data_IF_244731051560
#
_entry.id   IF_244731051560
#
_cell.length_a   1.000
_cell.length_b   1.000
_cell.length_c   1.000
_cell.angle_alpha   90.00
_cell.angle_beta   90.00
_cell.angle_gamma   90.00
#
_symmetry.space_group_name_H-M   'P 1'
#
loop_
_entity.id
_entity.type
_entity.pdbx_description
1 polymer ?
#
# COMPACT_ATOMS: atom_id res chain seq x y z
N UNK A 1 4.22 3.37 -7.14
CA UNK A 1 3.39 3.04 -5.54
C UNK A 1 2.49 1.78 -6.39
N UNK A 2 2.28 0.50 -5.51
CA UNK A 2 1.36 -0.01 -6.04
C UNK A 2 0.62 -0.73 -4.42
N UNK A 3 -0.68 -1.37 -5.07
CA UNK A 3 -1.27 -1.75 -3.31
C UNK A 3 -2.31 -3.04 -4.39
N UNK A 4 -2.34 -4.32 -3.58
CA UNK A 4 -3.51 -5.40 -4.31
C UNK A 4 -4.25 -5.48 -3.20
N UNK A 5 -5.06 -5.75 -3.45
CA UNK A 5 -6.68 -5.79 -2.92
C UNK A 5 -8.02 -4.51 -3.05
N UNK A 6 -7.75 -3.68 -4.24
CA UNK A 6 -8.53 -2.50 -3.87
C UNK A 6 -8.51 -1.49 -5.10
N UNK A 7 -9.47 -1.64 -5.81
CA UNK A 7 -10.06 -0.36 -5.91
C UNK A 7 -11.16 -0.45 -7.43
N UNK A 8 -12.52 -1.42 -7.08
CA UNK A 8 -13.28 -1.24 -7.77
C UNK A 8 -14.71 -0.64 -7.12
N UNK A 9 -14.86 -0.49 -5.87
CA UNK A 9 -15.76 0.15 -5.63
C UNK A 9 -15.45 1.56 -4.54
N UNK A 10 -14.10 1.61 -4.15
CA UNK A 10 -13.71 3.11 -3.35
C UNK A 10 -14.64 4.59 -4.69
N UNK A 11 -14.17 4.15 -5.87
CA UNK A 11 -14.68 5.11 -6.54
C UNK A 11 -16.39 5.37 -6.93
N UNK A 12 -16.72 4.65 -6.55
CA UNK A 12 -18.17 4.65 -6.75
C UNK A 12 -18.93 5.29 -5.60
N UNK A 13 -18.26 4.96 -4.30
CA UNK A 13 -18.53 5.51 -3.12
C UNK A 13 -18.28 6.57 -2.43
N UNK A 14 -17.03 7.26 -3.08
CA UNK A 14 -16.54 8.23 -2.65
C UNK A 14 -17.23 9.16 -3.36
N UNK A 15 -17.70 9.00 -4.66
CA UNK A 15 -19.05 10.27 -5.38
C UNK A 15 -20.04 9.88 -4.32
N UNK A 16 -20.51 9.41 -3.59
CA UNK A 16 -21.40 9.71 -2.57
C UNK A 16 -21.48 10.07 -1.10
N UNK A 17 -19.82 10.39 -0.65
CA UNK A 17 -19.62 11.05 0.60
C UNK A 17 -19.62 12.58 -0.17
N UNK A 18 -20.49 13.48 0.81
CA UNK A 18 -20.30 15.21 0.89
C UNK A 18 -19.60 15.77 1.87
N UNK A 19 -18.75 14.48 2.44
CA UNK A 19 -17.89 15.37 3.42
C UNK A 19 -17.25 14.37 4.09
N UNK A 20 -15.72 14.77 4.65
CA UNK A 20 -14.72 15.49 4.18
C UNK A 20 -14.19 16.22 2.72
N UNK A 21 -13.51 17.11 2.75
CA UNK A 21 -13.27 18.08 1.70
C UNK A 21 -11.98 18.14 1.34
N UNK A 22 -11.22 17.85 -0.20
CA UNK A 22 -9.58 17.42 -0.35
C UNK A 22 -9.81 16.13 -0.38
N UNK A 23 -8.14 15.64 -0.19
CA UNK A 23 -7.78 14.37 0.14
C UNK A 23 -8.25 13.27 0.57
N UNK A 24 -8.73 14.24 2.13
CA UNK A 24 -9.01 13.14 3.40
C UNK A 24 -10.33 12.57 2.73
N UNK A 25 -11.33 12.68 1.62
CA UNK A 25 -11.70 12.30 1.21
C UNK A 25 -11.75 10.56 0.40
N UNK A 26 -10.77 10.59 -0.19
CA UNK A 26 -9.87 9.54 -0.64
C UNK A 26 -9.41 8.46 0.23
N UNK A 27 -8.81 9.10 1.52
CA UNK A 27 -7.98 8.71 2.40
C UNK A 27 -9.69 7.65 3.14
N UNK A 28 -10.85 8.37 3.49
CA UNK A 28 -11.78 7.93 4.24
C UNK A 28 -12.47 7.00 3.41
N UNK A 29 -12.89 7.09 2.40
CA UNK A 29 -13.46 5.82 1.14
C UNK A 29 -12.06 4.94 1.15
N UNK A 30 -11.34 5.07 1.21
CA UNK A 30 -9.73 4.20 1.16
C UNK A 30 -10.11 2.94 2.52
N UNK A 31 -10.10 3.59 3.69
CA UNK A 31 -10.47 3.14 4.85
C UNK A 31 -12.24 2.44 4.77
N UNK A 32 -12.76 3.28 4.65
CA UNK A 32 -14.13 3.05 4.82
C UNK A 32 -14.84 1.25 4.20
N UNK A 33 -13.98 1.23 2.77
CA UNK A 33 -13.95 0.01 2.17
C UNK A 33 -12.91 -1.27 3.02
N UNK A 34 -11.41 -0.13 2.83
CA UNK A 34 -10.55 -1.37 4.06
C UNK A 34 -11.34 -2.18 5.55
N UNK A 35 -12.77 -0.97 5.94
CA UNK A 35 -13.26 -1.25 7.02
C UNK A 35 -14.06 -2.98 6.76
N UNK A 36 -14.32 -2.75 5.56
CA UNK A 36 -15.55 -3.83 4.69
C UNK A 36 -14.61 -5.23 4.36
N UNK A 37 -13.25 -5.09 4.53
CA UNK A 37 -12.41 -6.30 3.90
C UNK A 37 -12.25 -7.08 4.58
N UNK A 38 -12.22 -8.55 4.82
CA UNK A 38 -11.89 -9.51 5.44
C UNK A 38 -10.50 -10.17 5.13
N UNK A 39 -9.91 -10.63 5.92
CA UNK A 39 -8.36 -11.42 5.48
C UNK A 39 -8.72 -11.96 4.43
N UNK A 40 -7.71 -12.41 3.56
CA UNK A 40 -7.89 -12.93 1.95
C UNK A 40 -6.40 -13.44 2.01
N UNK A 41 -6.50 -14.83 1.32
CA UNK A 41 -5.11 -15.88 1.55
C UNK A 41 -4.30 -15.01 0.39
N UNK A 42 -3.02 -14.07 0.43
CA UNK A 42 -2.31 -13.89 0.05
C UNK A 42 -0.67 -14.85 -0.18
N UNK A 43 -0.47 -14.95 -1.19
CA UNK A 43 0.84 -15.82 -1.45
C UNK A 43 2.03 -14.50 -1.73
N UNK A 44 2.91 -14.50 -1.16
CA UNK A 44 3.99 -13.52 -1.90
C UNK A 44 5.17 -14.63 -1.83
N UNK A 45 5.77 -14.14 -3.10
CA UNK A 45 6.83 -14.44 -2.87
C UNK A 45 8.28 -13.45 -3.32
N UNK A 46 9.58 -13.26 -2.06
CA UNK A 46 10.08 -12.11 -2.25
C UNK A 46 11.70 -12.64 -3.20
N UNK A 47 12.00 -12.14 -4.08
CA UNK A 47 13.28 -12.02 -4.76
C UNK A 47 13.11 -13.68 -5.22
N UNK A 48 12.10 -14.07 -5.92
CA UNK A 48 12.19 -15.47 -5.93
C UNK A 48 12.51 -17.17 -4.93
N UNK A 49 12.60 -15.87 -4.20
CA UNK A 49 13.12 -17.61 -2.28
C UNK A 49 12.86 -16.91 -1.31
N UNK A 50 12.19 -15.98 -0.84
CA UNK A 50 11.45 -16.44 0.37
C UNK A 50 9.91 -15.83 0.49
N UNK A 51 9.22 -17.08 0.67
CA UNK A 51 7.71 -17.63 0.56
C UNK A 51 7.09 -16.57 1.74
N UNK A 52 5.68 -16.32 1.87
CA UNK A 52 5.04 -15.61 2.61
C UNK A 52 3.91 -15.75 1.93
N UNK A 53 3.25 -17.29 3.03
CA UNK A 53 1.32 -17.33 2.37
C UNK A 53 0.79 -17.04 4.11
N UNK A 54 -0.48 -16.15 4.13
CA UNK A 54 -0.97 -15.27 4.96
C UNK A 54 -2.06 -15.03 4.47
N UNK A 55 -3.15 -14.53 5.48
CA UNK A 55 -4.36 -14.05 5.57
C UNK A 55 -4.43 -12.44 5.84
N UNK A 56 -4.10 -11.69 4.59
CA UNK A 56 -4.05 -10.16 4.57
C UNK A 56 -5.50 -9.50 4.49
N UNK A 57 -5.44 -8.27 5.28
CA UNK A 57 -6.89 -7.41 4.70
C UNK A 57 -5.80 -6.45 3.77
N UNK A 58 -4.94 -6.18 3.68
CA UNK A 58 -4.27 -5.59 2.77
C UNK A 58 -1.93 -5.95 2.66
N UNK A 59 -2.15 -5.42 1.42
CA UNK A 59 -0.40 -5.57 0.93
C UNK A 59 -0.14 -4.78 0.14
N UNK A 60 0.82 -3.60 1.02
CA UNK A 60 0.82 -2.35 -0.34
C UNK A 60 2.49 -2.50 -0.33
N UNK A 61 2.91 -2.27 -1.95
CA UNK A 61 3.82 -2.25 -2.36
C UNK A 61 5.01 -0.86 -2.64
N UNK A 62 5.71 -0.21 -2.02
CA UNK A 62 6.36 1.26 -2.05
C UNK A 62 7.44 1.39 -2.39
N UNK A 63 7.73 2.29 -3.58
CA UNK A 63 9.42 2.75 -3.75
C UNK A 63 9.14 3.81 -2.89
N UNK A 64 8.18 4.45 -2.57
CA UNK A 64 8.00 5.72 -2.09
C UNK A 64 7.60 5.92 -0.84
N UNK A 65 7.68 6.73 -0.24
CA UNK A 65 7.59 6.47 1.34
C UNK A 65 5.77 6.71 1.91
N UNK A 66 5.42 7.81 1.00
CA UNK A 66 4.11 7.99 0.94
C UNK A 66 3.11 7.45 -0.21
N UNK A 67 1.71 7.47 -0.14
CA UNK A 67 0.91 7.23 -1.38
C UNK A 67 0.51 8.75 -1.32
N UNK A 68 -0.06 9.17 -2.67
CA UNK A 68 -0.62 10.21 -3.14
C UNK A 68 -1.50 11.56 -1.43
N UNK A 69 -1.10 12.55 -1.40
CA UNK A 69 -1.62 12.82 -0.35
C UNK A 69 -0.73 12.97 1.61
N UNK A 70 0.03 12.40 1.29
CA UNK A 70 1.03 12.46 2.40
C UNK A 70 0.86 10.96 3.61
N UNK A 71 0.44 10.11 3.41
CA UNK A 71 0.06 9.03 4.17
C UNK A 71 1.23 8.28 3.90
N UNK A 72 2.17 7.81 5.06
CA UNK A 72 2.92 7.10 5.17
C UNK A 72 3.15 6.22 5.21
N UNK A 73 2.58 5.33 4.11
CA UNK A 73 2.27 3.64 4.30
C UNK A 73 3.39 2.88 4.41
N UNK A 74 4.79 3.22 3.75
CA UNK A 74 5.84 2.42 3.70
C UNK A 74 6.90 3.54 4.40
N UNK A 75 6.99 4.14 5.31
CA UNK A 75 7.61 5.52 5.91
C UNK A 75 9.37 4.83 5.76
N UNK A 76 9.49 3.41 5.95
CA UNK A 76 11.21 3.46 5.47
C UNK A 76 11.68 3.15 4.08
N UNK A 77 10.66 3.11 3.05
CA UNK A 77 11.27 3.15 1.69
C UNK A 77 12.05 4.18 1.04
N UNK A 78 13.22 3.78 0.38
CA UNK A 78 14.03 4.66 -0.08
C UNK A 78 14.31 4.56 -1.71
N UNK A 79 13.85 5.72 -2.52
CA UNK A 79 13.29 5.58 -3.98
C UNK A 79 14.87 5.08 -4.57
N UNK A 80 15.92 5.44 -4.16
CA UNK A 80 17.36 5.56 -4.82
C UNK A 80 18.04 3.88 -4.29
N UNK A 81 16.90 3.30 -3.71
CA UNK A 81 18.13 1.86 -3.36
C UNK A 81 17.85 0.45 -4.17
N UNK A 82 16.46 0.85 -4.97
CA UNK A 82 16.51 -0.19 -5.86
C UNK A 82 15.28 -1.06 -5.65
N UNK A 83 15.06 -0.86 -4.23
CA UNK A 83 13.71 -2.04 -3.39
C UNK A 83 12.19 -1.44 -3.39
N UNK A 84 11.39 -2.79 -3.44
CA UNK A 84 10.17 -2.03 -2.60
C UNK A 84 10.07 -2.09 -1.37
N UNK A 85 9.52 -1.87 -0.31
CA UNK A 85 8.82 -1.94 0.75
C UNK A 85 7.95 -1.79 0.48
N UNK A 86 7.65 -3.35 1.08
CA UNK A 86 6.26 -4.14 1.53
C UNK A 86 5.70 -4.35 3.00
N UNK A 87 3.96 -3.60 3.14
CA UNK A 87 3.98 -3.70 3.98
C UNK A 87 2.50 -4.19 3.92
N UNK A 88 2.19 -5.14 4.83
CA UNK A 88 1.43 -6.14 4.87
C UNK A 88 0.00 -5.64 6.50
N UNK A 89 -0.84 -6.09 6.35
CA UNK A 89 -1.63 -5.74 7.53
C UNK A 89 -2.74 -6.99 7.26
N UNK A 90 -2.49 -7.21 8.49
CA UNK A 90 -3.32 -8.75 9.29
C UNK A 90 -4.06 -8.28 10.09
N UNK A 91 -5.51 -7.73 10.04
CA UNK A 91 -6.05 -7.43 11.08
C UNK A 91 -7.59 -7.43 10.50
N UNK A 92 -8.24 -9.03 11.41
CA UNK A 92 -9.48 -9.28 11.26
C UNK A 92 -10.47 -8.29 12.08
N UNK A 93 -9.80 -7.22 12.74
CA UNK A 93 -10.60 -6.62 13.79
C UNK A 93 -10.97 -4.62 13.15
N UNK A 94 -11.86 -4.57 12.99
CA UNK A 94 -12.36 -3.20 12.55
C UNK A 94 -11.77 -1.64 13.62
N UNK A 95 -11.70 -2.61 14.33
CA UNK A 95 -11.15 -1.09 15.66
C UNK A 95 -10.10 -1.23 15.75
N UNK A 96 -9.13 -2.02 15.56
CA UNK A 96 -7.96 -2.37 14.83
C UNK A 96 -7.25 -1.39 13.66
N UNK A 97 -7.96 -2.00 12.39
CA UNK A 97 -8.05 -0.95 11.62
C UNK A 97 -7.95 0.24 11.28
N UNK A 98 -9.22 0.98 12.09
CA UNK A 98 -9.51 2.22 12.68
C UNK A 98 -8.63 2.97 13.27
N UNK A 99 -7.83 2.22 14.43
CA UNK A 99 -6.33 2.46 14.99
C UNK A 99 -5.31 2.34 14.09
N UNK A 100 -5.17 2.19 12.94
CA UNK A 100 -4.34 1.48 12.21
C UNK A 100 -3.83 3.27 11.24
N UNK A 101 -4.97 4.07 11.40
CA UNK A 101 -4.94 4.87 10.01
C UNK A 101 -4.38 6.15 11.25
N UNK A 102 -4.32 6.81 11.81
CA UNK A 102 -3.70 8.01 12.74
C UNK A 102 -1.78 7.37 12.85
N UNK A 103 -1.82 6.48 13.28
CA UNK A 103 -0.79 5.90 13.07
C UNK A 103 0.16 5.80 11.51
N UNK A 104 -0.59 5.18 10.56
CA UNK A 104 -0.46 5.21 9.05
C UNK A 104 -0.09 6.89 8.67
N UNK A 105 -1.07 7.28 8.94
CA UNK A 105 -0.29 9.20 8.87
C UNK A 105 1.06 9.61 9.39
N UNK A 106 1.25 9.17 9.99
CA UNK A 106 2.20 9.36 11.10
C UNK A 106 3.69 8.85 10.79
N UNK A 107 3.71 7.39 9.70
CA UNK A 107 4.19 6.62 9.78
C UNK A 107 4.90 5.23 10.85
N UNK A 108 4.14 5.15 11.82
CA UNK A 108 4.34 4.41 13.20
C UNK A 108 3.19 3.35 13.25
N UNK A 109 2.74 3.22 11.78
CA UNK A 109 1.88 1.76 12.28
C UNK A 109 2.40 0.44 11.99
N UNK A 110 4.05 0.64 11.74
CA UNK A 110 5.00 -0.47 11.24
C UNK A 110 5.32 -0.82 12.80
N UNK A 111 5.09 -0.49 13.67
CA UNK A 111 4.98 -0.51 15.05
C UNK A 111 4.03 -1.66 15.49
N UNK A 112 2.57 -1.17 15.08
CA UNK A 112 1.98 -2.38 15.43
C UNK A 112 1.82 -3.84 15.47
N UNK A 113 1.66 -4.61 16.17
CA UNK A 113 1.69 -5.82 15.97
C UNK A 113 0.71 -6.60 14.92
N UNK A 114 -0.36 -5.68 14.13
CA UNK A 114 -1.18 -6.99 13.20
C UNK A 114 -0.48 -6.20 11.82
N UNK A 115 0.66 -5.37 12.12
CA UNK A 115 1.57 -4.98 10.66
C UNK A 115 2.67 -5.60 10.19
N UNK A 116 3.28 -6.37 9.56
CA UNK A 116 4.32 -6.73 9.22
C UNK A 116 5.02 -5.82 8.08
N UNK A 117 6.56 -5.81 7.66
CA UNK A 117 7.04 -5.46 6.77
C UNK A 117 8.41 -6.11 6.04
N UNK A 118 8.28 -6.31 4.79
CA UNK A 118 9.51 -6.86 4.17
C UNK A 118 9.98 -5.96 3.44
N UNK A 119 11.48 -6.11 2.86
CA UNK A 119 11.91 -5.20 1.31
C UNK A 119 12.34 -6.56 0.55
N UNK A 120 12.25 -6.18 -0.84
CA UNK A 120 13.22 -6.82 -2.16
C UNK A 120 12.62 -6.54 -3.27
N UNK A 121 13.68 -6.98 -4.42
CA UNK A 121 13.68 -6.23 -5.82
C UNK A 121 12.50 -6.45 -6.43
N UNK A 122 12.11 -7.95 -6.31
CA UNK A 122 11.37 -8.24 -7.09
C UNK A 122 9.93 -9.01 -5.91
N UNK A 123 8.70 -8.84 -6.17
CA UNK A 123 7.86 -9.83 -5.52
C UNK A 123 6.66 -10.13 -6.27
N UNK A 124 6.17 -11.72 -6.44
CA UNK A 124 5.16 -12.32 -6.93
C UNK A 124 4.33 -12.57 -6.09
N UNK A 125 3.16 -12.04 -6.69
CA UNK A 125 2.18 -11.57 -5.68
C UNK A 125 0.78 -12.28 -6.18
N UNK A 126 -0.30 -13.28 -5.55
CA UNK A 126 -1.06 -13.95 -5.58
C UNK A 126 -2.06 -14.08 -4.61
N UNK A 127 -3.45 -13.32 -5.09
CA UNK A 127 -4.65 -13.69 -4.48
C UNK A 127 -5.81 -13.76 -5.18
N UNK A 128 -6.98 -14.71 -5.05
CA UNK A 128 -8.02 -14.89 -5.84
C UNK A 128 -8.66 -13.51 -6.01
N UNK A 129 -8.94 -13.54 -7.13
CA UNK A 129 -10.37 -12.26 -7.28
C UNK A 129 -9.78 -10.92 -7.06
N UNK A 130 -8.84 -10.75 -6.66
CA UNK A 130 -8.22 -9.42 -6.35
C UNK A 130 -7.72 -8.56 -7.82
N UNK A 131 -7.50 -7.37 -7.70
CA UNK A 131 -6.90 -6.32 -8.44
C UNK A 131 -5.56 -5.33 -7.70
N UNK A 132 -4.62 -5.39 -8.96
CA UNK A 132 -3.58 -4.88 -8.30
C UNK A 132 -4.20 -2.96 -9.00
N UNK A 133 -3.41 -1.82 -8.35
CA UNK A 133 -3.71 -0.87 -8.47
C UNK A 133 -2.26 -0.14 -8.16
N UNK A 134 -2.11 0.89 -9.15
CA UNK A 134 -1.15 1.47 -9.01
C UNK A 134 -1.45 3.35 -9.25
N UNK A 135 -0.61 3.65 -8.57
CA UNK A 135 -0.98 5.31 -7.95
C UNK A 135 -2.19 5.96 -7.79
N UNK A 136 -3.24 4.91 -7.84
CA UNK A 136 -4.78 4.96 -8.23
C UNK A 136 -5.69 4.55 -8.89
N UNK A 137 -4.42 4.20 -9.84
CA UNK A 137 -5.47 3.47 -11.17
C UNK A 137 -5.15 1.97 -11.57
N UNK A 138 -6.19 1.02 -12.01
CA UNK A 138 -6.44 -0.13 -12.44
C UNK A 138 -5.20 -0.17 -13.24
N UNK A 139 -4.02 -1.55 -12.96
CA UNK A 139 -2.98 -1.57 -13.36
C UNK A 139 -3.68 -3.30 -14.05
N UNK A 140 -3.82 -4.23 -13.02
CA UNK A 140 -4.05 -5.50 -13.71
C UNK A 140 -4.40 -6.59 -12.72
N UNK A 141 -5.53 -7.45 -12.89
CA UNK A 141 -5.90 -8.47 -11.85
C UNK A 141 -4.72 -9.34 -11.50
N UNK A 142 -4.16 -9.91 -10.12
CA UNK A 142 -3.93 -11.02 -9.71
C UNK A 142 -3.66 -12.20 -10.72
N UNK A 143 -2.89 -13.24 -10.14
CA UNK A 143 -1.78 -12.77 -10.13
C UNK A 143 -0.63 -11.82 -11.13
N UNK A 144 0.46 -11.22 -10.48
CA UNK A 144 1.28 -10.20 -10.81
C UNK A 144 2.34 -10.71 -10.50
N UNK A 145 3.65 -10.09 -11.10
CA UNK A 145 5.06 -10.22 -10.55
C UNK A 145 4.75 -8.13 -10.49
N UNK A 146 5.77 -7.15 -9.15
CA UNK A 146 6.17 -6.56 -9.13
C UNK A 146 7.58 -6.11 -8.66
N UNK A 147 8.19 -5.20 -9.51
CA UNK A 147 9.88 -5.09 -9.49
C UNK A 147 9.88 -3.64 -9.57
N UNK A 148 10.86 -3.21 -8.63
CA UNK A 148 11.32 -1.93 -8.63
C UNK A 148 12.88 -2.24 -9.90
N UNK A 149 12.75 -1.29 -10.67
CA UNK A 149 13.76 -0.94 -11.44
C UNK A 149 14.51 -0.05 -11.08
N UNK A 150 16.39 -0.50 -10.85
CA UNK A 150 17.20 0.59 -9.88
C UNK A 150 17.45 2.09 -11.07
N UNK A 151 17.43 2.94 -11.09
CA UNK A 151 17.76 4.10 -11.32
C UNK A 151 16.79 3.98 -12.57
N UNK A 152 15.84 3.91 -12.88
CA UNK A 152 14.57 3.84 -13.97
C UNK A 152 14.23 5.65 -14.58
N UNK A 153 14.65 6.47 -14.04
CA UNK A 153 14.08 7.60 -13.82
C UNK A 153 15.04 8.96 -13.30
N UNK A 154 15.58 9.50 -13.74
CA UNK A 154 16.25 10.44 -13.74
C UNK A 154 14.88 11.53 -13.27
N UNK A 155 15.23 12.84 -12.09
CA UNK A 155 14.21 13.88 -11.02
C UNK A 155 15.32 14.90 -11.00
N UNK A 156 14.78 16.09 -11.54
CA UNK A 156 15.15 17.33 -10.83
C UNK A 156 14.47 17.31 -9.65
N UNK A 157 15.75 18.16 -8.55
CA UNK A 157 14.96 17.89 -7.30
C UNK A 157 15.40 19.31 -6.71
N UNK A 158 14.64 20.28 -5.57
CA UNK A 158 15.57 21.32 -5.58
C UNK A 158 16.82 21.40 -4.92
N UNK A 159 18.00 22.26 -4.75
CA UNK A 159 19.07 22.44 -3.98
C UNK A 159 18.97 22.60 -3.10
N UNK A 160 19.17 21.78 -1.67
CA UNK A 160 19.18 21.49 -0.51
C UNK A 160 20.01 22.90 0.33
N UNK A 161 20.83 23.78 -0.51
CA UNK A 161 21.50 24.89 0.10
C UNK A 161 20.69 25.96 -0.42
N UNK A 162 19.51 26.00 -0.72
CA UNK A 162 18.73 27.51 -0.99
C UNK A 162 17.93 27.85 0.27
N UNK A 163 17.31 27.21 1.43
CA UNK A 163 17.01 27.56 2.75
C UNK A 163 17.71 28.19 3.95
#
# INVERSE_FOLDING_TARGET
MAATGFDSLVTDRANRMRWPHGRMRYYIAMLAELSQLRTLPFRLVLDGAREIETDLTLAAFGNTRSYGGGLLICPNANPSDGLLDITMVASGSRTRLVRFFPTAMKGTHVELDEVTTARAKTVDVECPGINVYADGDFACPLPAEISAVPAALQLLRPNPSAV
#
